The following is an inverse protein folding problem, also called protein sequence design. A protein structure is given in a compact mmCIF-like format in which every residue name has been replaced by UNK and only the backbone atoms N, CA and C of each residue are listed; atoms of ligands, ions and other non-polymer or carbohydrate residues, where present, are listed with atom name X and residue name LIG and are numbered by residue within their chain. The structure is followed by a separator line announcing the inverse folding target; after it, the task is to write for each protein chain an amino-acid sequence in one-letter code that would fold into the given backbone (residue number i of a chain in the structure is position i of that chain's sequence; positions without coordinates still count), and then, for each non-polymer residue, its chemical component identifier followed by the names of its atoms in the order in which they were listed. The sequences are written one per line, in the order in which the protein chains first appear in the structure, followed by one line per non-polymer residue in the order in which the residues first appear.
data_IF_851138305138
#
_entry.id   IF_851138305138
#
_cell.length_a   1.000
_cell.length_b   1.000
_cell.length_c   1.000
_cell.angle_alpha   90.00
_cell.angle_beta   90.00
_cell.angle_gamma   90.00
#
_symmetry.space_group_name_H-M   'P 1'
#
loop_
_entity.id
_entity.type
_entity.pdbx_description
1 polymer ?
#
# COMPACT_ATOMS: atom_id res chain seq x y z
N UNK A 1 -12.67 16.99 -25.70
CA UNK A 1 -11.42 16.41 -25.63
C UNK A 1 -11.16 15.73 -24.27
N UNK A 2 -10.59 14.78 -24.16
CA UNK A 2 -10.51 13.86 -23.08
C UNK A 2 -9.49 14.51 -22.31
N UNK A 3 -9.87 14.61 -21.11
CA UNK A 3 -8.96 15.07 -19.91
C UNK A 3 -7.96 14.08 -19.46
N UNK A 4 -6.55 14.01 -19.06
CA UNK A 4 -6.19 13.50 -18.32
C UNK A 4 -6.37 14.47 -16.79
N UNK A 5 -6.88 13.51 -15.56
CA UNK A 5 -7.02 13.50 -14.18
C UNK A 5 -5.78 13.18 -13.23
N UNK A 6 -5.12 12.34 -13.84
CA UNK A 6 -4.03 12.04 -13.39
C UNK A 6 -2.54 11.68 -14.23
N UNK A 7 -1.51 12.22 -13.68
CA UNK A 7 0.02 11.94 -13.99
C UNK A 7 -0.02 10.32 -13.59
N UNK A 8 0.86 9.50 -14.76
CA UNK A 8 1.34 8.36 -14.79
C UNK A 8 2.89 8.48 -15.46
N UNK A 9 4.03 7.50 -14.43
CA UNK A 9 5.19 7.72 -14.65
C UNK A 9 4.98 5.98 -14.89
N UNK A 10 5.65 5.59 -15.67
CA UNK A 10 6.14 4.00 -16.09
C UNK A 10 7.87 4.10 -16.47
N UNK A 11 8.09 3.37 -15.35
CA UNK A 11 9.10 3.13 -14.76
C UNK A 11 9.88 1.45 -15.19
N UNK A 12 10.59 1.42 -16.12
CA UNK A 12 11.23 0.37 -17.04
C UNK A 12 12.19 -0.73 -15.90
N UNK A 13 12.60 -1.76 -16.09
CA UNK A 13 13.54 -2.40 -15.17
C UNK A 13 15.30 -1.79 -15.49
N UNK A 14 15.00 -1.22 -17.11
CA UNK A 14 16.16 -0.88 -17.44
C UNK A 14 16.70 0.65 -16.39
N UNK A 15 15.51 1.50 -15.67
CA UNK A 15 15.88 2.66 -14.63
C UNK A 15 16.81 2.38 -13.86
N UNK A 16 17.79 3.11 -13.28
CA UNK A 16 18.49 3.01 -12.20
C UNK A 16 18.08 2.37 -10.91
N UNK A 17 16.44 3.34 -11.06
CA UNK A 17 15.99 3.54 -9.62
C UNK A 17 14.97 2.23 -9.31
N UNK A 18 14.48 1.75 -10.58
CA UNK A 18 14.40 0.78 -10.21
C UNK A 18 13.89 -0.57 -9.26
N UNK A 19 15.11 -1.14 -9.35
CA UNK A 19 15.25 -2.21 -7.80
C UNK A 19 15.25 -1.63 -6.65
N UNK A 20 15.48 -0.20 -6.68
CA UNK A 20 14.90 -0.07 -4.78
C UNK A 20 13.47 0.24 -5.00
N UNK A 21 12.78 1.16 -5.72
CA UNK A 21 11.42 1.08 -6.07
C UNK A 21 10.69 0.19 -5.40
N UNK A 22 11.00 -1.43 -6.38
CA UNK A 22 10.61 -2.55 -6.42
C UNK A 22 10.58 -3.30 -4.78
N UNK A 23 11.94 -2.69 -4.28
CA UNK A 23 11.97 -2.92 -3.14
C UNK A 23 10.86 -2.24 -1.95
N UNK A 24 10.30 -1.10 -2.56
CA UNK A 24 9.96 -0.43 -1.48
C UNK A 24 7.99 -0.55 -1.81
N UNK A 25 7.90 -0.70 -2.91
CA UNK A 25 6.61 -0.99 -3.33
C UNK A 25 6.35 -2.38 -2.63
N UNK A 26 7.35 -3.38 -2.48
CA UNK A 26 7.10 -4.69 -1.66
C UNK A 26 7.22 -4.15 -0.55
N UNK A 27 7.85 -3.63 0.24
CA UNK A 27 7.77 -3.43 1.23
C UNK A 27 6.18 -2.53 2.05
N UNK A 28 5.93 -1.63 1.21
CA UNK A 28 4.54 -0.90 1.49
C UNK A 28 3.47 -1.96 1.04
N UNK A 29 3.44 -2.26 0.31
CA UNK A 29 2.58 -3.55 -0.06
C UNK A 29 1.80 -4.77 1.36
N UNK A 30 3.29 -4.99 2.01
CA UNK A 30 3.75 -5.94 3.35
C UNK A 30 3.09 -5.08 4.72
N UNK A 31 3.48 -3.93 4.55
CA UNK A 31 2.56 -2.75 5.77
C UNK A 31 1.29 -2.70 5.64
N UNK A 32 0.87 -2.53 4.40
CA UNK A 32 -0.46 -2.06 4.47
C UNK A 32 -1.29 -3.86 4.93
N UNK A 33 -0.76 -4.65 4.11
CA UNK A 33 -1.65 -5.71 4.08
C UNK A 33 -1.26 -6.26 5.34
N UNK A 34 -0.21 -6.34 6.83
CA UNK A 34 -0.21 -6.38 7.92
C UNK A 34 -1.09 -6.17 8.95
N UNK A 35 -1.46 -4.03 8.45
CA UNK A 35 -2.19 -3.23 8.99
C UNK A 35 -3.57 -3.87 8.62
N UNK A 36 -3.69 -4.05 7.69
CA UNK A 36 -5.30 -4.60 7.51
C UNK A 36 -5.68 -5.96 8.07
N UNK A 37 -4.85 -7.00 8.24
CA UNK A 37 -4.81 -8.48 8.92
C UNK A 37 -5.25 -8.15 10.33
N UNK A 38 -4.23 -6.91 11.29
CA UNK A 38 -4.31 -6.70 12.53
C UNK A 38 -6.61 -6.21 12.46
N UNK A 39 -6.67 -4.95 11.60
CA UNK A 39 -8.25 -4.58 11.94
C UNK A 39 -9.10 -5.66 11.65
N UNK A 40 -8.67 -6.38 11.03
CA UNK A 40 -9.75 -7.54 10.57
C UNK A 40 -9.86 -8.75 11.07
N UNK A 41 -9.03 -8.71 11.97
CA UNK A 41 -8.80 -9.71 13.29
C UNK A 41 -9.04 -9.31 14.27
N UNK A 42 -9.08 -7.53 15.28
CA UNK A 42 -9.88 -7.29 15.76
C UNK A 42 -11.56 -6.85 15.62
N UNK A 43 -11.71 -6.87 14.33
CA UNK A 43 -13.32 -6.56 13.65
C UNK A 43 -13.57 -8.09 13.94
N UNK A 44 -13.54 -9.43 13.53
CA UNK A 44 -14.00 -10.62 13.40
C UNK A 44 -14.34 -10.92 14.85
N UNK A 45 -13.34 -10.58 16.01
CA UNK A 45 -13.36 -11.00 17.53
C UNK A 45 -14.21 -10.05 18.49
N UNK A 46 -14.53 -9.13 18.02
CA UNK A 46 -15.11 -7.92 18.94
C UNK A 46 -15.84 -6.73 18.28
N UNK A 47 -16.11 -7.14 17.36
CA UNK A 47 -16.80 -6.07 16.13
C UNK A 47 -16.05 -4.83 16.31
N UNK A 48 -15.33 -4.86 16.33
CA UNK A 48 -14.41 -3.16 16.82
C UNK A 48 -13.45 -3.03 15.72
N UNK A 49 -13.82 -1.65 14.90
CA UNK A 49 -12.33 -0.89 14.29
C UNK A 49 -11.27 -0.09 14.60
N UNK A 50 -10.32 -0.38 14.38
CA UNK A 50 -9.16 0.22 14.80
C UNK A 50 -8.19 1.28 14.00
N UNK A 51 -8.50 2.53 14.27
CA UNK A 51 -7.77 3.20 13.09
C UNK A 51 -5.97 3.21 13.61
N UNK A 52 -5.80 3.88 12.68
CA UNK A 52 -4.28 3.53 12.88
C UNK A 52 -3.38 4.73 14.30
N UNK A 53 -4.10 5.95 14.83
CA UNK A 53 -3.96 6.10 15.85
C UNK A 53 -3.75 5.04 17.38
N UNK A 54 -4.82 3.79 17.05
CA UNK A 54 -5.22 2.92 17.93
C UNK A 54 -4.58 1.54 17.45
N UNK A 55 -3.82 1.63 16.96
CA UNK A 55 -2.54 0.15 16.73
C UNK A 55 -1.70 0.51 17.36
#
# INVERSE_FOLDING_TARGET
MKANRVEKHIIYPKNPYYQMLDEYCFKSKNLYNFANYQIRQKFCKEGKYISYNQM
#
